data_IF_425259061583
#
_entry.id   IF_425259061583
#
_cell.length_a   1.000
_cell.length_b   1.000
_cell.length_c   1.000
_cell.angle_alpha   90.00
_cell.angle_beta   90.00
_cell.angle_gamma   90.00
#
_symmetry.space_group_name_H-M   'P 1'
#
loop_
_entity.id
_entity.type
_entity.pdbx_description
1 polymer ?
#
# COMPACT_ATOMS: atom_id res chain seq x y z
N UNK A 1 -31.51 17.63 -6.97
CA UNK A 1 -31.20 15.95 -7.03
C UNK A 1 -29.84 15.28 -6.74
N UNK A 2 -30.08 15.38 -5.60
CA UNK A 2 -28.79 14.93 -4.84
C UNK A 2 -27.95 13.26 -4.90
N UNK A 3 -26.93 13.10 -4.89
CA UNK A 3 -26.19 11.63 -4.27
C UNK A 3 -24.67 12.16 -4.06
N UNK A 4 -23.62 12.78 -3.38
CA UNK A 4 -22.91 11.75 -2.63
C UNK A 4 -22.10 10.96 -3.41
N UNK A 5 -20.84 11.58 -3.32
CA UNK A 5 -19.49 10.75 -3.21
C UNK A 5 -18.69 10.52 -2.39
N UNK A 6 -18.96 11.10 -1.00
CA UNK A 6 -18.36 10.89 0.27
C UNK A 6 -19.17 10.02 1.21
N UNK A 7 -19.54 8.50 0.98
CA UNK A 7 -20.22 7.91 2.13
C UNK A 7 -19.75 6.63 2.18
N UNK A 8 -18.43 5.63 1.55
CA UNK A 8 -18.33 4.58 2.85
C UNK A 8 -17.36 4.97 4.28
N UNK A 9 -17.98 5.18 5.15
CA UNK A 9 -18.16 4.45 6.47
C UNK A 9 -17.60 3.20 6.35
N UNK A 10 -16.81 2.71 5.80
CA UNK A 10 -16.15 1.23 6.07
C UNK A 10 -15.45 0.71 7.48
N UNK A 11 -15.73 1.54 8.61
CA UNK A 11 -14.98 1.42 9.84
C UNK A 11 -13.48 1.06 9.62
N UNK A 12 -12.88 1.29 10.37
CA UNK A 12 -11.45 0.71 10.63
C UNK A 12 -11.86 -0.14 12.24
N UNK A 13 -12.62 -0.06 12.76
CA UNK A 13 -13.05 -0.80 13.68
C UNK A 13 -13.13 -2.44 13.47
N UNK A 14 -12.42 -2.79 13.71
CA UNK A 14 -12.06 -4.52 13.54
C UNK A 14 -11.98 -5.17 11.89
N UNK A 15 -10.48 -4.76 11.52
CA UNK A 15 -9.92 -5.80 11.11
C UNK A 15 -8.19 -4.92 11.69
N UNK A 16 -8.30 -5.55 12.66
CA UNK A 16 -6.39 -5.17 12.83
C UNK A 16 -4.97 -5.20 11.96
N UNK A 17 -4.45 -3.90 12.02
CA UNK A 17 -3.18 -3.84 11.04
C UNK A 17 -2.23 -5.24 11.05
N UNK A 18 -2.24 -5.68 11.59
CA UNK A 18 -1.78 -7.11 12.08
C UNK A 18 -2.37 -8.02 10.68
N UNK A 19 -3.68 -8.38 10.93
CA UNK A 19 -4.20 -8.88 9.82
C UNK A 19 -3.59 -8.56 8.48
N UNK A 20 -3.84 -6.95 8.43
CA UNK A 20 -3.77 -7.31 7.08
C UNK A 20 -2.74 -6.81 6.44
N UNK A 21 -1.48 -6.81 7.12
CA UNK A 21 0.02 -7.06 6.70
C UNK A 21 0.19 -8.65 6.70
N UNK A 22 -0.81 -9.54 7.36
CA UNK A 22 -0.25 -11.07 7.05
C UNK A 22 -0.85 -11.86 6.01
N UNK A 23 -1.62 -10.77 4.75
CA UNK A 23 -1.81 -11.21 3.95
C UNK A 23 -0.66 -11.90 2.58
N UNK A 24 0.38 -10.83 2.69
CA UNK A 24 1.38 -11.57 1.91
C UNK A 24 1.90 -12.90 2.70
N UNK A 25 1.74 -13.48 3.89
CA UNK A 25 2.40 -14.58 4.38
C UNK A 25 1.85 -15.56 4.49
N UNK A 26 0.15 -15.03 4.11
CA UNK A 26 -0.62 -16.30 4.19
C UNK A 26 -0.45 -16.88 2.70
N UNK A 27 -0.43 -16.08 2.01
CA UNK A 27 0.59 -16.61 0.15
C UNK A 27 1.33 -17.47 0.00
N UNK A 28 2.34 -16.84 0.54
CA UNK A 28 3.56 -17.55 0.77
C UNK A 28 3.76 -18.83 1.32
N UNK A 29 2.78 -19.29 2.54
CA UNK A 29 2.28 -20.26 3.13
C UNK A 29 1.73 -21.47 2.55
N UNK A 30 0.69 -21.01 1.61
CA UNK A 30 0.07 -21.65 0.91
C UNK A 30 0.30 -22.10 -0.33
N UNK A 31 1.44 -21.42 -0.79
CA UNK A 31 1.87 -21.36 -2.59
C UNK A 31 3.57 -22.51 -2.31
N UNK A 32 4.10 -22.62 -0.98
CA UNK A 32 5.07 -22.77 -0.55
C UNK A 32 6.10 -21.86 -0.84
N UNK A 33 6.22 -20.90 -0.80
CA UNK A 33 7.25 -19.33 -1.25
C UNK A 33 6.45 -18.47 -1.29
N UNK A 34 7.11 -16.89 -1.70
CA UNK A 34 6.95 -16.20 -2.39
C UNK A 34 7.78 -15.26 -3.71
N UNK A 35 6.92 -16.46 -4.63
CA UNK A 35 7.97 -15.22 -5.90
C UNK A 35 6.72 -15.05 -6.45
N UNK A 36 6.83 -13.82 -7.09
CA UNK A 36 6.24 -12.73 -8.10
C UNK A 36 5.73 -13.10 -9.13
N UNK A 37 6.99 -14.10 -9.92
CA UNK A 37 6.49 -14.75 -11.35
C UNK A 37 5.57 -16.13 -11.33
N UNK A 38 6.02 -16.94 -10.06
CA UNK A 38 4.56 -17.68 -9.84
C UNK A 38 3.59 -17.16 -9.62
N UNK A 39 3.25 -15.91 -8.66
CA UNK A 39 1.70 -15.07 -8.47
C UNK A 39 1.42 -15.17 -10.00
N UNK A 40 2.28 -14.49 -10.65
CA UNK A 40 2.03 -13.87 -12.14
C UNK A 40 1.01 -14.63 -13.23
N UNK A 41 1.95 -15.89 -12.90
CA UNK A 41 1.33 -17.24 -14.08
C UNK A 41 0.68 -18.13 -13.16
N UNK A 42 0.34 -17.69 -12.44
CA UNK A 42 -1.00 -18.82 -11.37
C UNK A 42 -2.10 -19.09 -11.93
N UNK A 43 -3.13 -19.97 -12.34
CA UNK A 43 -4.25 -19.94 -12.83
C UNK A 43 -5.63 -18.69 -12.53
N UNK A 44 -5.99 -17.51 -12.61
CA UNK A 44 -6.88 -16.72 -11.89
C UNK A 44 -7.35 -16.77 -10.77
N UNK A 45 -7.90 -18.46 -11.42
CA UNK A 45 -9.55 -18.71 -10.38
C UNK A 45 -8.85 -19.45 -9.19
N UNK A 46 -8.07 -20.61 -9.25
CA UNK A 46 -7.38 -20.90 -8.65
C UNK A 46 -6.24 -20.54 -7.44
N UNK A 47 -6.05 -19.11 -7.94
CA UNK A 47 -5.15 -17.87 -6.87
C UNK A 47 -6.43 -17.24 -6.40
N UNK A 48 -7.76 -16.85 -6.97
CA UNK A 48 -8.60 -16.53 -6.30
C UNK A 48 -9.31 -17.46 -4.59
N UNK A 49 -9.55 -18.47 -5.10
CA UNK A 49 -9.90 -19.43 -4.20
C UNK A 49 -8.36 -19.45 -3.22
N UNK A 50 -7.20 -20.21 -3.44
CA UNK A 50 -6.10 -19.47 -2.50
C UNK A 50 -6.16 -18.67 -1.64
N UNK A 51 -6.28 -17.46 -1.95
CA UNK A 51 -6.59 -16.02 -1.20
C UNK A 51 -7.73 -16.13 -0.41
N UNK A 52 -8.74 -17.05 -0.70
CA UNK A 52 -10.13 -17.14 -0.02
C UNK A 52 -10.29 -18.28 1.27
N UNK A 53 -9.24 -19.26 0.72
CA UNK A 53 -9.36 -20.04 1.49
C UNK A 53 -8.95 -19.55 3.15
N UNK A 54 -10.15 -20.52 4.16
CA UNK A 54 -10.29 -19.66 5.62
C UNK A 54 -9.32 -20.17 6.56
N UNK A 55 -8.61 -18.66 7.27
CA UNK A 55 -8.92 -17.78 7.04
C UNK A 55 -8.01 -16.63 5.98
N UNK A 56 -9.35 -16.30 5.66
CA UNK A 56 -9.33 -15.33 4.31
C UNK A 56 -7.90 -14.46 4.24
N UNK A 57 -7.05 -14.33 3.13
CA UNK A 57 -6.21 -13.01 3.37
C UNK A 57 -7.12 -11.83 3.68
N UNK A 58 -8.33 -11.35 2.77
CA UNK A 58 -8.60 -10.06 3.31
C UNK A 58 -10.11 -10.47 3.22
N UNK A 59 -10.61 -9.08 3.61
CA UNK A 59 -12.46 -9.21 3.63
C UNK A 59 -12.85 -9.26 2.00
N UNK A 60 -12.33 -9.08 1.02
CA UNK A 60 -12.84 -9.32 -0.18
C UNK A 60 -12.00 -10.00 -0.92
N UNK A 61 -11.36 -11.40 -0.67
CA UNK A 61 -10.40 -12.38 -1.24
C UNK A 61 -10.25 -12.37 -2.95
N UNK A 62 -11.58 -12.58 -3.34
CA UNK A 62 -11.46 -12.74 -4.70
C UNK A 62 -10.68 -11.31 -5.43
N UNK A 63 -11.51 -10.36 -5.01
CA UNK A 63 -10.70 -9.11 -5.75
C UNK A 63 -9.34 -8.25 -5.17
N UNK A 64 -9.20 -8.64 -4.25
CA UNK A 64 -7.88 -8.45 -3.56
C UNK A 64 -7.14 -9.76 -4.39
N UNK A 65 -7.03 -10.99 -4.87
CA UNK A 65 -5.91 -12.05 -5.40
C UNK A 65 -6.65 -10.98 -7.26
N UNK A 66 -7.51 -11.04 -7.98
CA UNK A 66 -6.94 -10.10 -8.67
C UNK A 66 -5.93 -8.77 -9.19
N UNK A 67 -6.18 -7.69 -7.96
CA UNK A 67 -5.18 -7.26 -7.33
C UNK A 67 -3.46 -7.33 -7.51
N UNK A 68 -3.94 -8.41 -6.73
CA UNK A 68 -1.97 -8.96 -6.57
C UNK A 68 -1.70 -9.53 -7.48
N UNK A 69 -2.44 -10.47 -8.29
CA UNK A 69 -1.88 -10.89 -9.57
C UNK A 69 -2.15 -10.36 -10.48
N UNK A 70 -2.39 -8.92 -10.77
CA UNK A 70 -2.18 -7.97 -12.29
C UNK A 70 -0.84 -7.03 -11.52
N UNK A 71 -0.61 -6.57 -10.33
CA UNK A 71 0.52 -6.38 -9.43
C UNK A 71 1.61 -7.08 -10.23
N UNK A 72 1.98 -7.94 -10.09
CA UNK A 72 2.55 -8.96 -10.00
C UNK A 72 3.66 -9.36 -11.68
N UNK A 73 1.83 -9.61 -12.33
CA UNK A 73 2.17 -9.86 -13.78
C UNK A 73 2.75 -8.43 -14.62
N UNK A 74 2.68 -6.96 -13.95
CA UNK A 74 3.03 -5.76 -14.07
C UNK A 74 4.65 -5.62 -13.71
N UNK A 75 4.70 -6.28 -12.36
CA UNK A 75 6.31 -6.30 -12.36
C UNK A 75 6.94 -7.39 -12.80
N UNK A 76 7.01 -8.40 -13.71
CA UNK A 76 7.00 -9.45 -14.26
C UNK A 76 7.42 -8.79 -15.67
N UNK A 77 6.44 -8.28 -16.14
CA UNK A 77 6.54 -7.73 -17.89
C UNK A 77 7.04 -6.20 -17.42
N UNK A 78 7.37 -5.49 -16.46
CA UNK A 78 8.30 -4.17 -17.24
C UNK A 78 9.40 -3.66 -16.20
N UNK A 79 9.47 -4.78 -15.51
CA UNK A 79 10.61 -4.86 -14.36
C UNK A 79 11.05 -6.50 -14.31
N UNK A 80 10.93 -7.51 -15.53
CA UNK A 80 11.21 -8.81 -15.38
C UNK A 80 11.33 -9.71 -13.72
N UNK A 81 9.98 -9.23 -13.10
CA UNK A 81 10.10 -10.16 -11.94
C UNK A 81 10.74 -9.14 -10.41
N UNK A 82 11.86 -8.01 -10.74
CA UNK A 82 12.69 -7.16 -9.66
C UNK A 82 11.52 -6.46 -9.43
N UNK A 83 11.07 -6.37 -8.17
CA UNK A 83 10.07 -5.62 -7.50
C UNK A 83 10.78 -4.37 -7.37
N UNK A 84 12.09 -4.65 -6.82
CA UNK A 84 12.80 -2.99 -6.27
C UNK A 84 12.94 -2.34 -7.64
N UNK A 85 13.16 -2.31 -9.05
CA UNK A 85 12.73 -1.41 -10.20
C UNK A 85 12.16 -1.16 -10.22
N UNK A 86 11.06 -0.50 -9.81
CA UNK A 86 9.97 0.45 -9.66
C UNK A 86 10.71 1.39 -9.12
N UNK A 87 12.02 1.39 -8.21
CA UNK A 87 12.46 2.84 -7.78
C UNK A 87 13.91 2.91 -7.99
N UNK A 88 14.22 1.70 -8.72
CA UNK A 88 15.95 1.81 -9.42
C UNK A 88 15.94 1.96 -10.51
N UNK A 89 15.10 0.85 -11.36
CA UNK A 89 15.24 1.01 -12.89
C UNK A 89 15.53 2.27 -13.76
N UNK A 90 16.49 2.28 -14.20
CA UNK A 90 17.15 3.65 -15.13
C UNK A 90 17.13 5.31 -14.07
N UNK A 91 17.60 4.73 -12.77
CA UNK A 91 18.19 5.96 -12.12
C UNK A 91 17.07 7.22 -12.21
N UNK A 92 15.19 6.58 -11.77
CA UNK A 92 14.48 7.52 -11.72
C UNK A 92 14.44 8.55 -10.52
N UNK A 93 13.94 9.39 -10.99
CA UNK A 93 13.71 10.95 -9.99
C UNK A 93 12.56 10.22 -8.87
N UNK A 94 12.04 10.92 -7.65
CA UNK A 94 11.43 11.10 -6.74
C UNK A 94 9.74 11.22 -7.62
N UNK A 95 9.80 12.22 -8.81
CA UNK A 95 8.25 11.98 -9.37
C UNK A 95 8.43 10.86 -10.34
N UNK A 96 9.38 10.23 -10.71
CA UNK A 96 9.15 8.65 -11.51
C UNK A 96 8.67 8.02 -10.93
N UNK A 97 9.45 7.63 -9.48
CA UNK A 97 8.80 6.84 -8.60
C UNK A 97 7.68 6.91 -8.28
N UNK A 98 7.12 7.57 -7.99
CA UNK A 98 5.76 8.13 -7.86
C UNK A 98 4.82 7.66 -8.66
N UNK A 99 4.70 7.97 -9.76
CA UNK A 99 4.35 7.80 -11.08
C UNK A 99 4.05 6.34 -11.30
N UNK A 100 5.17 5.45 -11.17
CA UNK A 100 5.20 4.24 -11.10
C UNK A 100 4.37 3.56 -10.02
N UNK A 101 4.53 4.01 -8.95
CA UNK A 101 3.90 3.35 -7.56
C UNK A 101 2.59 3.69 -7.90
N UNK A 102 1.59 4.75 -8.59
CA UNK A 102 0.46 4.93 -9.07
C UNK A 102 -0.20 4.41 -9.99
N UNK A 103 1.02 3.90 -10.68
CA UNK A 103 0.40 2.75 -11.89
C UNK A 103 -0.47 1.48 -11.37
N UNK A 104 0.28 1.07 -10.08
CA UNK A 104 -0.24 -0.11 -9.47
C UNK A 104 -1.44 -0.45 -9.02
N UNK A 105 -2.22 -1.56 -9.46
CA UNK A 105 -3.58 -1.21 -9.17
C UNK A 105 -3.81 -1.72 -7.35
N UNK A 106 -4.33 -0.25 -7.35
CA UNK A 106 -5.18 -0.36 -5.63
C UNK A 106 -3.98 1.14 -4.97
N UNK A 107 -3.29 1.77 -5.99
CA UNK A 107 -2.53 2.99 -5.35
C UNK A 107 -2.94 4.18 -6.16
N UNK A 108 -3.89 4.56 -5.72
CA UNK A 108 -4.06 6.19 -5.62
C UNK A 108 -3.11 6.85 -4.89
N UNK A 109 -3.43 8.77 -5.23
CA UNK A 109 -2.35 9.61 -5.21
C UNK A 109 -2.00 9.52 -3.42
N UNK A 110 -2.53 9.31 -2.68
CA UNK A 110 -2.58 9.38 -1.08
C UNK A 110 -1.54 8.55 -0.89
N UNK A 111 -2.50 6.97 -1.26
CA UNK A 111 -1.66 5.66 -1.02
C UNK A 111 -0.29 5.43 -1.91
N UNK A 112 0.19 6.18 -2.78
CA UNK A 112 1.13 6.30 -3.58
C UNK A 112 2.68 7.21 -2.65
N UNK A 113 1.88 8.31 -2.26
CA UNK A 113 3.27 9.09 -1.76
C UNK A 113 3.33 8.88 -0.21
N UNK A 114 2.54 7.97 0.35
CA UNK A 114 2.77 7.09 1.76
C UNK A 114 3.71 6.05 1.36
N UNK A 115 3.61 5.34 0.18
CA UNK A 115 4.42 4.63 -0.19
C UNK A 115 6.03 5.43 -0.44
N UNK A 116 6.25 6.08 -0.68
CA UNK A 116 7.35 6.92 -1.40
C UNK A 116 7.88 7.61 -0.04
N UNK A 117 7.32 8.23 0.79
CA UNK A 117 7.54 8.79 1.85
C UNK A 117 8.22 6.81 2.74
N UNK A 118 8.01 6.03 2.79
CA UNK A 118 8.28 5.24 3.63
C UNK A 118 9.73 4.08 2.98
N UNK A 119 9.97 4.44 1.59
CA UNK A 119 11.00 3.79 0.92
C UNK A 119 11.99 4.63 1.07
N UNK A 120 11.88 6.54 1.45
CA UNK A 120 12.64 7.32 1.59
C UNK A 120 13.00 7.64 2.89
N UNK A 121 11.85 7.42 4.03
CA UNK A 121 12.53 7.34 5.70
C UNK A 121 13.34 6.14 6.14
N UNK A 122 12.37 5.16 5.61
CA UNK A 122 12.78 3.89 6.51
C UNK A 122 13.47 2.87 5.42
N UNK A 123 13.54 3.02 4.21
CA UNK A 123 14.21 1.96 3.19
C UNK A 123 15.73 2.73 2.96
N UNK A 124 16.13 3.81 2.68
CA UNK A 124 17.13 4.79 2.19
C UNK A 124 16.66 4.98 1.02
N UNK A 125 15.72 4.61 0.16
CA UNK A 125 15.47 4.89 -1.25
C UNK A 125 15.06 6.29 -1.35
N UNK A 126 16.16 7.01 -1.83
CA UNK A 126 16.72 8.71 -1.95
C UNK A 126 16.74 9.53 -3.05
N UNK A 127 15.74 9.06 -4.31
CA UNK A 127 15.95 9.50 -5.40
C UNK A 127 15.69 11.30 -5.71
N UNK A 128 16.32 11.65 -6.26
CA UNK A 128 16.46 13.12 -6.25
C UNK A 128 14.66 13.67 -6.14
N UNK A 129 14.43 15.12 -5.40
CA UNK A 129 12.87 15.23 -5.39
C UNK A 129 12.25 14.39 -4.55
N UNK A 130 12.61 13.00 -4.13
CA UNK A 130 11.41 12.12 -3.39
C UNK A 130 10.09 12.97 -2.20
N UNK A 131 10.96 13.92 -1.60
CA UNK A 131 10.58 14.60 -0.27
C UNK A 131 9.07 15.44 -0.99
N UNK A 132 9.33 15.97 -2.21
CA UNK A 132 8.90 17.10 -2.84
C UNK A 132 7.62 16.25 -3.55
N UNK A 133 7.69 15.15 -4.70
CA UNK A 133 7.13 14.09 -4.90
C UNK A 133 5.97 13.67 -3.53
N UNK A 134 6.70 12.80 -2.87
CA UNK A 134 5.52 12.22 -1.52
C UNK A 134 4.66 13.71 -0.63
N UNK A 135 5.11 14.91 -1.15
CA UNK A 135 4.35 15.87 -0.54
C UNK A 135 4.67 15.62 1.46
N UNK A 136 3.51 16.36 1.79
CA UNK A 136 3.34 16.37 3.29
C UNK A 136 3.78 15.18 3.69
N UNK A 137 3.51 13.93 3.32
CA UNK A 137 4.60 12.85 3.90
C UNK A 137 6.07 12.71 3.13
N UNK A 138 6.01 13.37 2.47
CA UNK A 138 7.92 13.54 2.52
C UNK A 138 8.79 14.68 3.93
N UNK A 139 7.99 15.41 4.59
CA UNK A 139 8.57 16.14 5.48
C UNK A 139 9.45 15.36 6.63
N UNK A 140 10.35 15.67 7.06
CA UNK A 140 10.92 15.68 8.07
C UNK A 140 10.41 15.96 9.41
N UNK A 141 10.54 14.90 10.51
CA UNK A 141 10.04 14.73 11.58
C UNK A 141 8.30 14.79 11.75
N UNK A 142 7.85 14.53 10.69
CA UNK A 142 6.29 14.20 10.52
C UNK A 142 5.82 12.88 11.17
N UNK A 143 4.57 12.87 11.53
CA UNK A 143 4.10 11.87 11.99
C UNK A 143 2.94 11.46 11.60
N UNK A 144 2.62 11.50 10.37
CA UNK A 144 1.08 11.24 9.68
C UNK A 144 0.77 10.12 8.87
N UNK A 145 2.01 8.90 9.04
CA UNK A 145 1.26 7.87 8.27
C UNK A 145 2.07 6.90 8.48
N UNK A 146 2.24 5.54 8.49
CA UNK A 146 3.00 4.10 8.48
C UNK A 146 4.31 4.70 7.95
N UNK A 147 4.91 5.14 7.31
CA UNK A 147 6.21 5.79 6.65
C UNK A 147 6.74 6.94 8.02
N UNK A 148 6.49 6.91 8.83
CA UNK A 148 6.64 7.63 10.16
C UNK A 148 6.53 6.71 11.33
N UNK A 149 6.32 5.28 11.33
CA UNK A 149 6.13 4.30 12.24
C UNK A 149 7.38 3.52 12.28
N UNK A 150 8.61 4.03 13.52
CA UNK A 150 10.18 2.96 13.61
C UNK A 150 9.94 2.61 14.99
N UNK A 151 8.90 2.81 15.78
CA UNK A 151 8.82 2.20 17.27
C UNK A 151 7.45 2.72 18.12
N UNK A 152 7.25 2.22 19.14
CA UNK A 152 6.07 2.24 19.61
C UNK A 152 5.31 4.16 20.15
N UNK A 153 6.46 4.77 20.26
CA UNK A 153 6.46 6.41 20.41
C UNK A 153 5.75 6.82 19.12
N UNK A 154 6.64 6.82 17.76
CA UNK A 154 5.90 6.88 16.43
C UNK A 154 4.71 6.37 16.66
N UNK A 155 4.36 5.19 16.86
CA UNK A 155 2.92 4.72 16.33
C UNK A 155 1.81 5.65 16.87
N UNK A 156 2.13 6.07 18.36
CA UNK A 156 0.86 6.69 18.71
C UNK A 156 0.88 7.95 18.40
N UNK A 157 1.60 8.52 18.13
CA UNK A 157 1.98 10.12 17.86
C UNK A 157 1.06 9.94 15.87
N UNK A 158 1.63 8.89 15.55
CA UNK A 158 0.53 8.49 14.08
C UNK A 158 -1.08 8.50 14.40
N UNK A 159 -1.47 7.60 15.23
CA UNK A 159 -2.81 7.41 16.27
C UNK A 159 -3.31 8.79 16.33
N UNK A 160 -2.57 9.58 17.20
CA UNK A 160 -3.10 10.94 17.77
C UNK A 160 -3.49 11.67 16.66
N UNK A 161 -2.44 11.79 15.54
CA UNK A 161 -2.95 12.82 14.64
C UNK A 161 -4.16 12.21 13.94
N UNK A 162 -3.92 10.98 13.42
CA UNK A 162 -5.01 10.57 12.73
C UNK A 162 -6.77 10.57 13.45
N UNK A 163 -6.30 10.69 14.56
CA UNK A 163 -7.74 10.84 15.63
C UNK A 163 -8.31 12.45 15.64
N UNK A 164 -7.18 13.34 15.71
CA UNK A 164 -7.61 14.75 15.57
C UNK A 164 -7.87 15.11 13.84
N UNK A 165 -7.10 14.58 12.91
CA UNK A 165 -7.88 14.88 11.44
C UNK A 165 -9.35 14.68 11.43
N UNK A 166 -9.63 12.86 11.85
CA UNK A 166 -10.83 13.06 11.76
C UNK A 166 -11.97 13.71 12.30
N UNK A 167 -11.24 14.05 13.86
CA UNK A 167 -12.32 14.53 14.61
C UNK A 167 -12.89 16.62 13.73
N UNK A 168 -11.68 16.76 13.31
CA UNK A 168 -11.84 18.25 12.90
C UNK A 168 -12.29 18.18 11.17
N UNK A 169 -11.70 16.69 10.41
CA UNK A 169 -12.54 17.14 9.31
C UNK A 169 -14.60 16.37 9.62
N UNK A 170 -14.87 15.81 10.42
CA UNK A 170 -16.19 15.95 10.98
C UNK A 170 -16.72 17.27 11.36
N UNK A 171 -16.25 17.64 12.54
CA UNK A 171 -16.09 19.27 12.83
C UNK A 171 -16.65 19.86 11.07
N UNK A 172 -16.08 20.46 10.69
CA UNK A 172 -15.90 21.23 8.95
C UNK A 172 -17.20 20.63 8.71
N UNK A 173 -17.50 19.51 8.50
CA UNK A 173 -18.78 18.93 7.48
C UNK A 173 -20.13 19.07 8.23
N UNK A 174 -20.16 19.68 10.17
CA UNK A 174 -21.16 19.96 10.32
C UNK A 174 -21.86 21.45 10.74
#
# INVERSE_FOLDING_TARGET
MAADGYNRVGTSQQYPMEHAFAGPKKIADRIGGFDVREIADYDPDEFAALCSKTPAIHRFPGSMAKKIQAIAQLIVTDYGGDTAGLWTSGDPDGAEVLRRIKALPGFGEQKAKIFLALLGKQYGVTPQGWRKAAGDYGKAGSFLSVADVVDPGSLERVRNYKKQAKAAAKAAKG
#
